data_IF_649795070047
#
_entry.id   IF_649795070047
#
_cell.length_a   1.000
_cell.length_b   1.000
_cell.length_c   1.000
_cell.angle_alpha   90.00
_cell.angle_beta   90.00
_cell.angle_gamma   90.00
#
_symmetry.space_group_name_H-M   'P 1'
#
loop_
_entity.id
_entity.type
_entity.pdbx_description
1 polymer ?
#
# COMPACT_ATOMS: atom_id res chain seq x y z
N UNK A 1 -14.51 -2.61 -4.03
CA UNK A 1 -13.63 -3.46 -3.27
C UNK A 1 -12.40 -3.42 -3.25
N UNK A 2 -11.35 -3.20 -2.57
CA UNK A 2 -10.04 -3.53 -2.41
C UNK A 2 -9.94 -4.61 -2.21
N UNK A 3 -8.89 -5.13 -3.44
CA UNK A 3 -8.11 -6.47 -3.46
C UNK A 3 -6.56 -5.99 -2.96
N UNK A 4 -6.32 -6.99 -1.87
CA UNK A 4 -4.72 -6.22 -0.86
C UNK A 4 -4.20 -8.13 -0.51
N UNK A 5 -2.66 -7.82 -0.76
CA UNK A 5 -2.32 -8.60 -0.42
C UNK A 5 -2.54 -9.43 1.60
N UNK A 6 -2.43 -8.11 2.55
CA UNK A 6 -2.98 -8.78 3.64
C UNK A 6 -3.84 -8.13 4.05
N UNK A 7 -5.54 -8.16 4.24
CA UNK A 7 -6.21 -7.01 4.68
C UNK A 7 -6.24 -6.58 5.82
N UNK A 8 -5.44 -7.29 6.88
CA UNK A 8 -5.67 -6.54 8.60
C UNK A 8 -4.68 -5.86 8.39
N UNK A 9 -3.63 -6.20 7.93
CA UNK A 9 -2.27 -4.97 8.12
C UNK A 9 -3.07 -3.80 7.33
N UNK A 10 -3.32 -3.90 6.45
CA UNK A 10 -4.23 -3.02 5.50
C UNK A 10 -5.23 -2.50 6.05
N UNK A 11 -6.20 -2.49 6.96
CA UNK A 11 -7.23 -1.83 7.64
C UNK A 11 -6.83 -1.27 9.10
N UNK A 12 -5.36 -1.93 9.56
CA UNK A 12 -4.99 -1.24 11.01
C UNK A 12 -5.16 -0.13 11.19
N UNK A 13 -5.00 0.86 9.97
CA UNK A 13 -5.28 2.36 10.17
C UNK A 13 -5.60 3.05 9.16
N UNK A 14 -5.72 3.87 9.28
CA UNK A 14 -6.53 5.43 7.91
C UNK A 14 -5.28 5.35 6.88
N UNK A 15 -3.71 5.84 7.78
CA UNK A 15 -2.49 5.76 6.92
C UNK A 15 -2.18 4.67 6.71
N UNK A 16 -2.38 3.25 7.51
CA UNK A 16 -1.94 1.61 6.44
C UNK A 16 -2.41 1.49 5.34
N UNK A 17 -4.17 1.80 5.17
CA UNK A 17 -4.71 1.85 4.14
C UNK A 17 -4.92 2.61 3.09
N UNK A 18 -4.32 4.00 2.96
CA UNK A 18 -4.31 5.05 2.12
C UNK A 18 -2.84 4.59 1.77
N UNK A 19 -1.86 4.16 2.40
CA UNK A 19 -0.06 3.77 1.74
C UNK A 19 -0.44 2.63 1.36
N UNK A 20 -1.16 1.34 1.63
CA UNK A 20 -1.23 0.22 0.74
C UNK A 20 -1.88 0.16 -0.32
N UNK A 21 -2.94 1.30 -0.42
CA UNK A 21 -3.78 1.25 -1.72
C UNK A 21 -2.99 2.17 -2.55
N UNK A 22 -2.47 3.36 -2.40
CA UNK A 22 -2.06 4.37 -3.73
C UNK A 22 -0.51 4.35 -3.96
N UNK A 23 0.41 2.99 -3.16
CA UNK A 23 1.67 3.30 -3.48
C UNK A 23 1.33 1.83 -4.51
N UNK A 24 0.48 1.31 -4.05
CA UNK A 24 0.19 -0.17 -5.10
C UNK A 24 -0.56 -0.35 -5.96
N UNK A 25 -0.96 0.57 -6.81
CA UNK A 25 -2.15 0.83 -7.67
C UNK A 25 -1.78 2.19 -8.60
N UNK A 26 -2.18 1.45 -10.46
CA UNK A 26 -2.05 1.70 -11.44
C UNK A 26 -3.15 2.26 -11.93
N UNK A 27 -3.47 3.25 -11.59
CA UNK A 27 -5.09 3.94 -12.28
C UNK A 27 -5.70 3.19 -13.08
N UNK A 28 -4.85 3.26 -14.23
CA UNK A 28 -5.63 3.17 -15.90
C UNK A 28 -5.60 1.44 -15.83
N UNK A 29 -4.69 0.94 -14.90
CA UNK A 29 -4.52 -0.84 -15.28
C UNK A 29 -5.14 -1.55 -14.31
N UNK A 30 -5.12 -1.19 -12.75
CA UNK A 30 -5.85 -1.93 -11.47
C UNK A 30 -7.35 -1.72 -11.71
N UNK A 31 -8.01 -0.61 -11.98
CA UNK A 31 -9.23 -0.92 -11.93
C UNK A 31 -10.28 -1.57 -12.38
N UNK A 32 -10.79 -2.43 -12.35
CA UNK A 32 -12.17 -3.71 -13.06
C UNK A 32 -13.52 -3.22 -12.44
N UNK A 33 -13.58 -2.66 -13.87
CA UNK A 33 -15.48 -2.55 -13.48
C UNK A 33 -16.15 -2.90 -15.15
N UNK A 34 -17.71 -2.34 -14.59
CA UNK A 34 -18.14 -2.93 -16.24
C UNK A 34 -17.94 -1.30 -17.37
N UNK A 35 -17.27 -1.06 -17.77
CA UNK A 35 -16.68 0.03 -18.10
C UNK A 35 -17.35 0.99 -19.78
N UNK A 36 -17.41 2.00 -19.79
CA UNK A 36 -18.14 2.27 -21.21
C UNK A 36 -17.35 3.76 -21.32
N UNK A 37 -16.65 3.93 -22.73
CA UNK A 37 -16.42 5.42 -22.82
C UNK A 37 -17.49 6.20 -23.15
N UNK A 38 -17.49 7.22 -22.60
CA UNK A 38 -17.88 8.55 -22.69
C UNK A 38 -17.31 9.97 -22.88
N UNK A 39 -18.16 10.13 -24.29
CA UNK A 39 -16.85 11.57 -24.93
C UNK A 39 -15.27 11.34 -24.65
N UNK A 40 -14.47 9.98 -24.79
CA UNK A 40 -13.23 9.77 -24.88
C UNK A 40 -12.83 9.71 -22.89
N UNK A 41 -13.97 9.71 -22.21
CA UNK A 41 -13.36 9.27 -20.31
C UNK A 41 -14.25 7.66 -20.05
N UNK A 42 -13.14 6.97 -19.58
CA UNK A 42 -13.69 5.59 -19.65
C UNK A 42 -14.70 6.25 -17.83
N UNK A 43 -15.99 5.66 -18.06
CA UNK A 43 -16.64 5.71 -16.72
C UNK A 43 -17.30 4.14 -16.41
N UNK A 44 -16.95 4.06 -14.96
CA UNK A 44 -16.85 3.02 -14.11
C UNK A 44 -18.53 2.54 -13.47
N UNK A 45 -19.11 1.48 -13.72
CA UNK A 45 -20.10 1.00 -13.18
C UNK A 45 -20.17 -0.29 -12.29
N UNK A 46 -20.73 0.01 -10.77
CA UNK A 46 -20.68 -1.03 -9.98
C UNK A 46 -20.86 -2.58 -10.93
N UNK A 47 -20.54 -3.67 -10.11
CA UNK A 47 -19.53 -3.30 -8.37
C UNK A 47 -17.52 -3.12 -9.52
N UNK A 48 -17.01 -2.18 -8.56
CA UNK A 48 -15.85 -1.65 -8.92
C UNK A 48 -14.80 -2.35 -7.84
N UNK A 49 -13.80 -3.20 -8.55
CA UNK A 49 -12.55 -3.63 -7.74
C UNK A 49 -11.30 -3.06 -8.61
N UNK A 50 -10.57 -2.84 -6.90
CA UNK A 50 -9.20 -2.19 -7.32
C UNK A 50 -8.07 -3.10 -6.87
N UNK A 51 -7.26 -3.71 -8.04
CA UNK A 51 -6.10 -4.58 -7.50
C UNK A 51 -4.75 -3.94 -6.24
N UNK A 52 -5.25 -3.48 -5.68
CA UNK A 52 -3.63 -3.05 -4.74
C UNK A 52 -2.70 -3.90 -4.59
N UNK A 53 -2.75 -5.01 -5.00
CA UNK A 53 -1.52 -6.13 -4.65
C UNK A 53 -0.41 -6.06 -5.26
N UNK A 54 0.75 -6.59 -4.45
CA UNK A 54 2.14 -6.66 -4.93
C UNK A 54 2.24 -6.59 -6.35
N UNK A 55 3.07 -5.98 -7.24
CA UNK A 55 3.19 -6.44 -8.55
C UNK A 55 4.20 -7.18 -8.75
N UNK A 56 4.85 -8.24 -9.08
CA UNK A 56 5.80 -9.18 -9.23
C UNK A 56 7.27 -8.29 -10.16
N UNK A 57 6.92 -6.72 -10.48
CA UNK A 57 7.62 -6.36 -11.11
C UNK A 57 8.22 -4.97 -10.18
N UNK A 58 7.41 -4.72 -9.17
CA UNK A 58 8.19 -3.78 -7.98
C UNK A 58 8.99 -3.77 -7.82
N UNK A 59 9.93 -2.79 -7.17
CA UNK A 59 11.09 -3.52 -6.50
C UNK A 59 10.56 -3.93 -5.19
N UNK A 60 11.54 -4.95 -4.15
CA UNK A 60 11.28 -5.18 -2.76
C UNK A 60 11.44 -4.28 -2.11
N UNK A 61 10.69 -4.49 -1.24
CA UNK A 61 10.16 -3.10 -0.29
C UNK A 61 11.74 -2.83 0.46
N UNK A 62 12.05 -1.46 0.93
CA UNK A 62 13.23 -0.80 1.11
C UNK A 62 13.00 -1.13 2.99
N UNK A 63 14.20 -2.20 2.98
CA UNK A 63 14.06 -2.69 4.54
C UNK A 63 15.26 -2.07 5.16
N UNK A 64 15.30 -1.46 6.91
CA UNK A 64 16.43 -0.79 7.01
C UNK A 64 17.65 -1.90 7.22
N UNK A 65 18.86 -2.05 7.27
CA UNK A 65 19.50 -2.91 7.46
C UNK A 65 19.87 -3.23 8.59
N UNK A 66 19.99 -4.45 9.35
CA UNK A 66 19.81 -5.17 11.14
C UNK A 66 20.53 -4.40 11.72
N UNK A 67 22.21 -4.34 11.38
CA UNK A 67 23.38 -3.79 12.32
C UNK A 67 22.83 -2.08 12.39
N UNK A 68 22.47 -1.48 11.78
CA UNK A 68 22.16 -0.30 12.03
C UNK A 68 20.69 -0.04 13.02
N UNK A 69 19.84 -1.16 12.73
CA UNK A 69 18.18 -0.98 13.87
C UNK A 69 18.93 -1.02 14.94
N UNK A 70 20.18 -2.23 15.25
CA UNK A 70 20.20 -2.55 16.50
C UNK A 70 21.47 -1.27 17.22
N UNK A 71 22.18 -0.67 16.33
CA UNK A 71 23.14 0.14 16.84
C UNK A 71 21.96 1.45 17.29
N UNK A 72 20.86 1.88 16.57
CA UNK A 72 19.92 2.88 16.86
C UNK A 72 19.18 2.07 18.22
N UNK A 73 18.90 1.57 18.41
CA UNK A 73 17.53 0.86 19.55
C UNK A 73 18.67 0.32 20.66
N UNK A 74 20.39 0.13 21.06
CA UNK A 74 21.06 0.19 21.87
C UNK A 74 21.42 1.95 22.13
N UNK A 75 21.50 2.63 21.37
CA UNK A 75 21.70 3.52 22.04
C UNK A 75 20.62 4.80 22.14
N UNK A 76 19.40 4.74 21.79
CA UNK A 76 18.28 5.60 21.25
C UNK A 76 17.48 4.97 22.42
N UNK A 77 17.35 3.94 22.27
CA UNK A 77 16.31 2.99 22.34
C UNK A 77 16.55 3.09 24.12
N UNK A 78 17.25 3.11 24.91
CA UNK A 78 17.43 3.50 26.46
C UNK A 78 17.57 4.68 26.63
N UNK A 79 17.36 5.45 25.66
CA UNK A 79 17.12 7.32 25.90
C UNK A 79 15.81 7.61 25.76
N UNK A 80 14.54 7.03 25.18
CA UNK A 80 13.58 6.81 25.29
C UNK A 80 13.04 6.23 26.07
N UNK A 81 13.30 5.13 26.31
CA UNK A 81 13.15 4.34 27.83
C UNK A 81 13.15 4.86 29.05
N UNK A 82 13.80 6.37 29.06
CA UNK A 82 14.41 7.25 30.41
C UNK A 82 13.39 8.64 30.22
N UNK A 83 12.58 8.77 29.40
CA UNK A 83 11.97 10.03 29.86
C UNK A 83 10.88 8.91 29.74
#
# INVERSE_FOLDING_TARGET
MFLVDDSEDTIRSDHDFIWSVFTRFEPAGDIYANTKLIRNHPAFYPPIVVDCRMKTWYPPLTEADSKTIRKVDDRFGRLIDSL
#
